data_IF_195227983839
#
_entry.id   IF_195227983839
#
_cell.length_a   1.000
_cell.length_b   1.000
_cell.length_c   1.000
_cell.angle_alpha   90.00
_cell.angle_beta   90.00
_cell.angle_gamma   90.00
#
_symmetry.space_group_name_H-M   'P 1'
#
loop_
_entity.id
_entity.type
_entity.pdbx_description
1 polymer ?
#
# COMPACT_ATOMS: atom_id res chain seq x y z
N UNK A 1 30.14 8.85 19.22
CA UNK A 1 29.73 8.53 17.63
C UNK A 1 28.57 7.65 18.04
N UNK A 2 27.09 8.03 18.04
CA UNK A 2 25.75 7.44 18.67
C UNK A 2 25.93 6.48 17.04
N UNK A 3 26.10 5.21 17.39
CA UNK A 3 25.69 4.13 16.04
C UNK A 3 23.95 4.69 15.03
N UNK A 4 24.11 4.80 14.27
CA UNK A 4 22.69 4.89 13.38
C UNK A 4 21.41 4.15 13.89
N UNK A 5 20.74 4.47 14.76
CA UNK A 5 19.51 3.66 14.79
C UNK A 5 18.90 2.97 13.99
N UNK A 6 18.92 1.56 13.87
CA UNK A 6 18.34 0.98 12.79
C UNK A 6 16.76 1.69 12.14
N UNK A 7 16.96 2.24 11.19
CA UNK A 7 15.87 2.90 10.61
C UNK A 7 15.12 2.03 9.36
N UNK A 8 14.62 0.81 10.33
CA UNK A 8 13.65 -0.11 9.97
C UNK A 8 13.11 -0.91 10.46
N UNK A 9 12.30 -1.13 10.65
CA UNK A 9 11.32 -2.20 12.05
C UNK A 9 11.84 -3.91 11.57
N UNK A 10 11.81 -4.32 13.07
CA UNK A 10 12.02 -5.93 13.12
C UNK A 10 10.47 -6.36 12.84
N UNK A 11 10.04 -6.87 12.16
CA UNK A 11 9.06 -7.58 11.95
C UNK A 11 8.46 -9.09 12.10
N UNK A 12 8.19 -9.74 13.41
CA UNK A 12 8.16 -11.37 13.67
C UNK A 12 7.17 -11.98 12.93
N UNK A 13 7.79 -12.13 11.52
CA UNK A 13 6.74 -12.93 10.47
C UNK A 13 6.15 -13.93 11.17
N UNK A 14 7.00 -14.30 11.58
CA UNK A 14 6.62 -16.79 12.01
C UNK A 14 5.81 -16.20 13.25
N UNK A 15 5.75 -15.11 14.46
CA UNK A 15 4.88 -14.93 15.13
C UNK A 15 3.61 -14.55 14.44
N UNK A 16 3.40 -13.42 13.64
CA UNK A 16 2.16 -13.42 12.73
C UNK A 16 1.59 -14.33 12.09
N UNK A 17 2.23 -14.92 11.34
CA UNK A 17 1.67 -16.25 10.02
C UNK A 17 1.25 -17.55 11.19
N UNK A 18 1.83 -17.43 12.59
CA UNK A 18 1.39 -18.71 13.83
C UNK A 18 0.22 -17.87 13.92
N UNK A 19 -0.70 -16.63 14.11
CA UNK A 19 -2.22 -16.28 14.50
C UNK A 19 -2.38 -16.48 13.74
N UNK A 20 -2.01 -16.12 12.28
CA UNK A 20 -2.90 -16.05 10.90
C UNK A 20 -2.05 -16.31 9.54
N UNK A 21 -1.70 -17.10 8.60
CA UNK A 21 -1.26 -17.98 7.46
C UNK A 21 -1.26 -16.75 6.27
N UNK A 22 -2.49 -16.03 6.07
CA UNK A 22 -2.50 -14.87 5.69
C UNK A 22 -1.82 -13.60 5.05
N UNK A 23 -1.04 -13.79 6.65
CA UNK A 23 -0.29 -12.36 6.50
C UNK A 23 1.42 -12.78 5.76
N UNK A 24 1.21 -11.32 4.77
CA UNK A 24 2.13 -11.54 3.61
C UNK A 24 2.74 -10.26 4.18
N UNK A 25 2.82 -9.08 4.52
CA UNK A 25 3.61 -8.20 4.54
C UNK A 25 3.15 -7.36 5.83
N UNK A 26 3.88 -6.43 6.18
CA UNK A 26 3.55 -5.04 7.38
C UNK A 26 3.98 -3.82 6.86
N UNK A 27 2.96 -3.03 6.23
CA UNK A 27 3.27 -1.47 5.69
C UNK A 27 3.23 -0.94 6.95
N UNK A 28 3.83 0.23 6.31
CA UNK A 28 4.51 1.62 7.63
C UNK A 28 4.55 2.76 6.71
N UNK A 29 3.66 3.51 6.88
CA UNK A 29 4.21 5.05 7.01
C UNK A 29 4.01 5.86 7.58
N UNK A 30 5.50 6.60 8.02
CA UNK A 30 6.21 6.76 9.34
C UNK A 30 5.12 8.24 9.22
N UNK A 31 5.29 9.08 8.48
CA UNK A 31 4.25 10.51 8.44
C UNK A 31 2.75 10.55 8.86
N UNK A 32 2.09 9.41 8.91
CA UNK A 32 1.14 9.16 9.12
C UNK A 32 0.54 8.20 10.19
N UNK A 33 1.44 7.89 10.64
CA UNK A 33 1.27 6.85 12.00
C UNK A 33 0.52 5.30 11.77
N UNK A 34 0.83 4.80 9.84
CA UNK A 34 0.00 4.04 9.60
C UNK A 34 1.85 2.60 10.07
N UNK A 35 1.31 1.65 10.42
CA UNK A 35 2.01 0.56 10.56
C UNK A 35 1.04 -0.52 11.06
N UNK A 36 0.60 -1.58 10.09
CA UNK A 36 -0.21 -2.51 9.98
C UNK A 36 0.24 -3.81 9.60
N UNK A 37 0.10 -5.09 10.14
CA UNK A 37 0.44 -6.51 9.26
C UNK A 37 -0.49 -5.97 7.79
N UNK A 38 -0.41 -6.79 7.00
CA UNK A 38 -0.85 -6.58 5.14
C UNK A 38 -1.17 -8.50 5.38
N UNK A 39 -2.29 -8.36 4.94
CA UNK A 39 -3.02 -10.14 4.69
C UNK A 39 -3.44 -10.26 3.08
N UNK A 40 -3.77 -11.09 2.92
CA UNK A 40 -4.16 -11.33 1.39
C UNK A 40 -4.70 -12.63 1.74
N UNK A 41 -6.53 -12.22 1.26
CA UNK A 41 -7.23 -13.71 1.44
C UNK A 41 -7.95 -14.20 -0.10
N UNK A 42 -8.74 -15.03 0.14
CA UNK A 42 -9.13 -15.78 -1.08
C UNK A 42 -9.96 -15.01 -2.25
N UNK A 43 -10.59 -13.85 -1.47
CA UNK A 43 -11.39 -12.94 -1.87
C UNK A 43 -11.12 -11.28 -1.57
N UNK A 44 -11.96 -10.68 -1.66
CA UNK A 44 -11.77 -8.98 -1.40
C UNK A 44 -12.66 -8.43 -0.07
N UNK A 45 -13.24 -9.53 0.04
CA UNK A 45 -14.78 -8.99 0.95
C UNK A 45 -14.44 -9.65 2.23
N UNK A 46 -13.85 -10.70 2.45
CA UNK A 46 -13.72 -10.95 3.88
C UNK A 46 -12.36 -9.86 4.95
N UNK A 47 -11.79 -9.60 4.23
CA UNK A 47 -10.79 -8.67 5.37
C UNK A 47 -11.34 -7.23 5.41
N UNK A 48 -12.45 -6.95 4.80
CA UNK A 48 -13.23 -5.80 4.89
C UNK A 48 -13.60 -5.71 6.21
N UNK A 49 -14.13 -6.90 6.94
CA UNK A 49 -14.79 -6.57 7.97
C UNK A 49 -14.26 -7.99 9.37
N UNK A 50 -12.89 -8.26 8.63
CA UNK A 50 -12.06 -8.95 9.55
C UNK A 50 -11.03 -8.52 9.94
N UNK A 51 -10.14 -8.32 11.33
CA UNK A 51 -8.99 -8.38 11.88
C UNK A 51 -8.47 -9.09 11.44
N UNK A 52 -6.59 -8.77 10.84
CA UNK A 52 -5.99 -10.60 10.79
C UNK A 52 -5.80 -11.40 11.59
N UNK A 53 -6.38 -11.28 12.85
CA UNK A 53 -6.49 -12.17 13.75
C UNK A 53 -7.45 -13.44 13.25
N UNK A 54 -8.79 -12.59 12.93
CA UNK A 54 -10.05 -13.32 12.23
C UNK A 54 -11.31 -12.95 12.52
N UNK A 55 -11.25 -12.28 13.82
CA UNK A 55 -12.01 -11.64 14.19
C UNK A 55 -13.10 -10.34 13.56
N UNK A 56 -14.70 -10.77 13.91
CA UNK A 56 -15.19 -9.85 13.15
C UNK A 56 -15.07 -8.50 13.73
N UNK A 57 -14.65 -7.37 13.28
CA UNK A 57 -14.87 -5.59 13.47
C UNK A 57 -14.81 -5.14 12.34
N UNK A 58 -15.30 -3.58 12.44
CA UNK A 58 -15.94 -3.02 11.60
C UNK A 58 -14.74 -2.24 10.76
N UNK A 59 -13.30 -2.54 11.44
CA UNK A 59 -11.78 -1.62 10.72
C UNK A 59 -11.42 -2.33 9.94
N UNK A 60 -12.01 -3.82 10.01
CA UNK A 60 -11.45 -4.65 8.76
C UNK A 60 -9.34 -4.62 9.04
N UNK A 61 -9.24 -5.28 8.07
CA UNK A 61 -7.78 -5.07 7.99
C UNK A 61 -7.24 -4.42 6.72
N UNK A 62 -6.33 -3.78 6.98
CA UNK A 62 -4.85 -3.90 5.48
C UNK A 62 -4.95 -5.48 4.69
N UNK A 63 -4.90 -5.34 3.38
CA UNK A 63 -5.13 -6.52 2.73
C UNK A 63 -4.96 -6.01 1.33
N UNK A 64 -4.03 -7.06 0.37
CA UNK A 64 -3.75 -7.17 -0.99
C UNK A 64 -5.05 -7.43 -1.31
N UNK A 65 -4.83 -7.08 -2.81
CA UNK A 65 -6.13 -7.95 -3.91
C UNK A 65 -5.87 -9.08 -3.56
N UNK A 66 -7.12 -10.38 -4.05
CA UNK A 66 -7.24 -11.57 -3.77
C UNK A 66 -6.51 -11.50 -5.55
N UNK A 67 -6.15 -10.99 -6.66
CA UNK A 67 -5.50 -11.39 -7.60
C UNK A 67 -3.82 -10.81 -7.99
N UNK A 68 -3.84 -10.24 -6.90
CA UNK A 68 -2.27 -10.05 -6.87
C UNK A 68 -1.55 -10.97 -6.55
N UNK A 69 -0.33 -10.97 -7.02
CA UNK A 69 0.71 -11.58 -6.44
C UNK A 69 1.05 -11.42 -4.82
N UNK A 70 1.33 -12.27 -4.08
CA UNK A 70 1.61 -11.76 -2.53
C UNK A 70 2.97 -11.34 -2.19
N UNK A 71 3.64 -11.62 -3.00
CA UNK A 71 5.60 -10.52 -2.93
C UNK A 71 5.50 -9.47 -3.94
N UNK A 72 4.25 -9.05 -4.19
CA UNK A 72 4.56 -7.55 -4.73
C UNK A 72 5.24 -7.27 -5.76
N UNK A 73 5.56 -8.50 -6.69
CA UNK A 73 6.29 -8.12 -7.91
C UNK A 73 5.47 -8.23 -9.40
N UNK A 74 4.02 -7.83 -9.12
CA UNK A 74 3.04 -7.35 -10.29
C UNK A 74 3.06 -5.92 -10.50
N UNK A 75 2.92 -5.71 -11.76
CA UNK A 75 2.97 -3.94 -11.80
C UNK A 75 2.25 -3.31 -11.48
N UNK A 76 1.42 -3.39 -10.98
CA UNK A 76 0.49 -2.58 -10.37
C UNK A 76 -0.41 -3.60 -8.81
N UNK A 77 0.13 -3.78 -7.66
CA UNK A 77 -0.53 -3.94 -6.67
C UNK A 77 -1.51 -3.53 -5.78
N UNK A 78 -2.75 -3.80 -5.73
CA UNK A 78 -3.68 -3.17 -5.06
C UNK A 78 -3.69 -3.31 -3.59
N UNK A 79 -3.53 -2.30 -2.85
CA UNK A 79 -3.56 -2.28 -1.54
C UNK A 79 -4.64 -1.70 -0.61
N UNK A 80 -5.46 -2.14 0.09
CA UNK A 80 -7.12 -1.85 0.41
C UNK A 80 -7.15 -1.54 2.18
N UNK A 81 -7.76 -0.13 2.04
CA UNK A 81 -7.91 -0.06 3.75
C UNK A 81 -8.89 0.81 3.82
N UNK A 82 -9.78 0.25 5.13
CA UNK A 82 -11.01 1.31 5.93
C UNK A 82 -10.57 2.78 5.89
N UNK A 83 -10.67 4.00 5.00
CA UNK A 83 -10.76 5.71 5.53
C UNK A 83 -11.61 5.80 6.85
N UNK A 84 -11.45 5.52 7.66
CA UNK A 84 -12.10 5.59 9.08
C UNK A 84 -12.13 6.86 9.68
N UNK A 85 -12.84 7.45 10.23
CA UNK A 85 -13.07 8.79 10.28
C UNK A 85 -12.43 9.40 11.97
N UNK A 86 -11.94 8.01 12.46
CA UNK A 86 -11.02 8.35 13.41
C UNK A 86 -9.39 8.33 12.99
N UNK A 87 -8.78 7.72 11.84
CA UNK A 87 -7.43 8.15 11.54
C UNK A 87 -7.50 7.19 11.61
N UNK A 88 -8.09 5.91 11.92
CA UNK A 88 -7.11 4.65 11.94
C UNK A 88 -7.66 3.42 10.26
N UNK A 89 -6.42 2.83 10.29
CA UNK A 89 -6.24 2.11 8.50
C UNK A 89 -6.12 3.08 8.30
N UNK A 90 -6.58 3.24 6.81
CA UNK A 90 -5.81 3.97 5.47
C UNK A 90 -6.68 5.32 6.04
N UNK A 91 -7.90 6.04 7.14
CA UNK A 91 -7.89 7.11 7.57
C UNK A 91 -7.19 8.70 7.49
N UNK A 92 -5.92 8.42 7.62
CA UNK A 92 -5.06 9.63 7.06
C UNK A 92 -4.52 9.73 6.05
N UNK A 93 -4.56 8.97 5.05
CA UNK A 93 -3.90 8.80 3.96
C UNK A 93 -4.18 9.93 2.89
N UNK A 94 -5.50 10.87 3.36
CA UNK A 94 -6.10 12.32 2.29
C UNK A 94 -4.76 13.35 3.05
N UNK A 95 -4.39 13.20 4.00
CA UNK A 95 -3.19 14.27 4.80
C UNK A 95 -1.92 14.47 3.36
N UNK A 96 -1.73 13.34 2.41
CA UNK A 96 -0.91 13.55 1.63
C UNK A 96 -1.58 14.69 0.42
N UNK A 97 -2.93 15.44 0.34
CA UNK A 97 -3.18 15.97 -0.64
C UNK A 97 -2.33 17.06 0.37
N UNK A 98 -1.67 17.46 0.70
CA UNK A 98 -0.94 18.30 1.28
C UNK A 98 0.49 18.07 0.95
N UNK A 99 0.94 18.81 -0.50
CA UNK A 99 2.24 19.02 -1.01
C UNK A 99 3.58 19.13 -0.10
N UNK A 100 2.76 20.04 0.89
CA UNK A 100 4.44 20.28 1.87
C UNK A 100 4.67 18.66 2.76
N UNK A 101 3.82 18.32 3.14
CA UNK A 101 4.22 16.35 3.69
C UNK A 101 4.62 15.74 2.84
N UNK A 102 3.89 15.50 1.29
CA UNK A 102 5.05 14.63 0.57
C UNK A 102 5.88 15.45 0.16
N UNK A 103 6.73 16.58 0.44
CA UNK A 103 7.90 17.27 0.20
C UNK A 103 9.08 16.64 1.21
N UNK A 104 8.28 16.70 2.48
CA UNK A 104 9.10 15.97 3.34
C UNK A 104 8.94 14.87 3.75
N UNK A 105 8.18 13.87 3.62
CA UNK A 105 7.80 12.67 3.46
C UNK A 105 6.95 11.42 2.28
N UNK A 106 8.49 11.91 0.87
CA UNK A 106 7.79 11.07 -0.28
C UNK A 106 7.84 9.71 -0.08
N UNK A 107 8.01 9.17 1.22
CA UNK A 107 8.30 7.18 1.12
C UNK A 107 7.54 6.95 2.05
N UNK A 108 7.07 5.65 1.54
CA UNK A 108 6.96 4.57 2.50
C UNK A 108 7.46 3.27 2.87
N UNK A 109 6.82 2.11 3.31
CA UNK A 109 7.44 1.06 3.30
C UNK A 109 7.07 -0.32 3.63
N UNK A 110 7.02 -1.48 2.70
CA UNK A 110 6.52 -2.63 2.48
C UNK A 110 7.67 -3.44 3.51
N UNK A 111 7.45 -4.12 4.86
CA UNK A 111 8.18 -5.24 4.72
C UNK A 111 7.90 -6.58 4.30
N UNK A 112 8.38 -7.37 4.25
CA UNK A 112 8.16 -8.97 3.46
C UNK A 112 9.15 -9.96 4.46
N UNK A 113 8.75 -11.57 4.44
CA UNK A 113 9.52 -12.02 5.24
C UNK A 113 10.80 -12.35 4.63
N UNK A 114 11.04 -11.93 3.30
CA UNK A 114 12.61 -12.17 2.97
C UNK A 114 13.56 -10.62 2.59
N UNK A 115 12.51 -9.71 1.99
CA UNK A 115 13.08 -8.12 1.95
C UNK A 115 11.99 -7.15 2.23
N UNK A 116 13.13 -6.01 2.24
CA UNK A 116 12.16 -4.46 2.42
C UNK A 116 11.92 -3.54 1.34
N UNK A 117 10.86 -3.62 1.10
CA UNK A 117 10.63 -2.78 -0.40
C UNK A 117 10.17 -1.29 -0.07
N UNK A 118 11.01 -0.06 -0.41
CA UNK A 118 10.94 1.04 -0.68
C UNK A 118 10.24 1.67 -1.62
N UNK A 119 9.29 2.42 -1.49
CA UNK A 119 8.25 2.91 -2.67
C UNK A 119 7.90 4.59 -2.43
N UNK A 120 8.47 5.22 -3.25
CA UNK A 120 8.09 6.43 -3.40
C UNK A 120 6.69 6.86 -3.72
N UNK A 121 5.97 7.89 -3.27
CA UNK A 121 4.55 8.08 -3.36
C UNK A 121 4.76 8.98 -4.57
N UNK A 122 4.15 8.63 -5.87
CA UNK A 122 4.02 9.78 -6.94
C UNK A 122 2.50 10.32 -7.66
N UNK A 123 1.89 9.62 -6.51
CA UNK A 123 0.46 10.36 -7.04
C UNK A 123 -0.19 10.45 -5.85
N UNK A 124 -1.35 11.27 -5.43
CA UNK A 124 -2.26 11.35 -4.47
C UNK A 124 -3.59 11.87 -4.68
N UNK A 125 -4.74 11.63 -4.53
CA UNK A 125 -5.96 12.24 -5.05
C UNK A 125 -6.96 11.40 -4.55
N UNK A 126 -8.36 12.53 -4.50
CA UNK A 126 -9.29 11.59 -3.97
C UNK A 126 -9.89 11.28 -5.40
N UNK A 127 -10.84 9.72 -5.31
CA UNK A 127 -11.53 9.54 -6.58
C UNK A 127 -12.63 8.68 -6.07
N UNK A 128 -13.28 8.12 -7.26
CA UNK A 128 -14.43 7.14 -6.76
C UNK A 128 -14.11 5.76 -7.28
N UNK A 129 -14.38 4.76 -6.47
CA UNK A 129 -14.53 3.29 -7.04
C UNK A 129 -14.36 3.50 -8.20
N UNK A 130 -13.75 2.04 -8.73
CA UNK A 130 -14.43 1.69 -10.20
C UNK A 130 -13.28 2.73 -11.02
N UNK A 131 -12.39 3.21 -11.01
CA UNK A 131 -11.47 4.28 -12.05
C UNK A 131 -10.67 3.59 -12.34
N UNK A 132 -9.47 3.93 -12.97
CA UNK A 132 -8.47 3.38 -13.49
C UNK A 132 -7.37 2.34 -12.60
N UNK A 133 -7.38 3.40 -11.99
CA UNK A 133 -6.63 2.72 -10.89
C UNK A 133 -6.90 1.13 -10.16
N UNK A 134 -7.73 0.68 -10.07
CA UNK A 134 -7.71 -0.85 -9.34
C UNK A 134 -7.59 -1.61 -11.02
N UNK A 135 -7.16 -1.24 -11.99
CA UNK A 135 -6.23 -2.46 -13.00
C UNK A 135 -5.33 -3.37 -12.79
N UNK A 136 -5.34 -4.17 -12.60
CA UNK A 136 -3.91 -5.27 -12.04
C UNK A 136 -3.54 -5.97 -13.57
N UNK A 137 -4.55 -5.90 -14.38
CA UNK A 137 -3.40 -7.26 -15.58
C UNK A 137 -3.40 -5.80 -16.71
N UNK A 138 -2.09 -5.94 -17.36
CA UNK A 138 -1.96 -5.17 -18.31
C UNK A 138 -1.02 -5.90 -19.47
N UNK A 139 -1.97 -6.51 -20.71
CA UNK A 139 -0.82 -7.58 -21.78
C UNK A 139 0.32 -7.35 -22.37
N UNK A 140 0.08 -5.78 -22.52
CA UNK A 140 1.38 -5.00 -23.26
C UNK A 140 1.55 -3.78 -22.64
N UNK A 141 3.29 -3.77 -22.64
CA UNK A 141 4.01 -3.23 -22.03
C UNK A 141 2.90 -1.19 -22.37
N UNK A 142 2.77 -0.66 -23.19
CA UNK A 142 2.38 -0.04 -23.68
C UNK A 142 0.99 -0.02 -23.05
N UNK A 143 0.42 -0.53 -22.79
CA UNK A 143 -1.16 -0.54 -21.74
C UNK A 143 -0.69 -0.08 -20.28
N UNK A 144 0.37 -0.56 -20.08
CA UNK A 144 0.85 -0.20 -18.33
C UNK A 144 1.48 1.48 -18.69
N UNK A 145 2.20 1.65 -19.43
CA UNK A 145 2.67 2.73 -19.92
C UNK A 145 1.37 4.07 -19.42
N UNK A 146 -0.03 3.69 -20.89
CA UNK A 146 -1.05 4.41 -20.82
C UNK A 146 -1.72 4.37 -19.38
N UNK A 147 -1.65 3.83 -18.52
CA UNK A 147 -2.05 3.60 -17.52
C UNK A 147 -1.90 4.11 -16.43
N UNK A 148 0.04 4.24 -16.48
CA UNK A 148 0.63 5.15 -15.38
C UNK A 148 0.51 6.74 -15.83
N UNK A 149 0.75 7.03 -16.90
CA UNK A 149 0.58 8.50 -17.46
C UNK A 149 -1.42 9.13 -17.34
N UNK A 150 -2.14 7.94 -16.74
CA UNK A 150 -3.91 8.22 -16.51
C UNK A 150 -3.69 8.36 -14.89
N UNK A 151 -3.28 7.63 -14.31
CA UNK A 151 -3.52 7.70 -13.09
C UNK A 151 -2.02 8.65 -12.42
N UNK A 152 -1.34 9.24 -12.99
CA UNK A 152 -0.40 10.32 -12.79
C UNK A 152 -1.47 11.60 -13.15
N UNK A 153 -2.45 11.67 -14.05
CA UNK A 153 -2.91 12.68 -14.29
C UNK A 153 -4.08 13.10 -13.46
N UNK A 154 -4.29 12.21 -12.45
CA UNK A 154 -5.40 12.37 -11.39
C UNK A 154 -4.92 12.70 -10.15
N UNK A 155 -3.54 13.18 -9.96
CA UNK A 155 -2.74 13.55 -9.04
C UNK A 155 -3.19 15.11 -8.55
N UNK A 156 -3.02 15.59 -7.45
CA UNK A 156 -3.69 16.93 -6.84
C UNK A 156 -2.44 17.92 -6.91
N UNK A 157 -0.66 17.50 -7.28
CA UNK A 157 -0.13 18.11 -7.27
C UNK A 157 0.96 17.39 -8.27
N UNK A 158 1.83 18.40 -8.95
CA UNK A 158 3.19 17.28 -9.58
C UNK A 158 4.38 16.76 -8.52
N UNK A 159 4.39 15.68 -8.15
CA UNK A 159 5.52 14.73 -7.51
C UNK A 159 7.05 14.87 -7.57
N UNK A 160 7.14 15.60 -9.21
CA UNK A 160 8.40 15.24 -9.75
C UNK A 160 8.75 14.01 -10.35
N UNK A 161 7.78 12.91 -9.81
CA UNK A 161 8.35 11.24 -10.08
C UNK A 161 7.93 11.11 -11.16
N UNK A 162 9.22 10.59 -12.62
CA UNK A 162 8.72 9.78 -13.37
C UNK A 162 8.39 7.88 -13.55
N UNK A 163 7.65 8.00 -13.99
CA UNK A 163 7.44 6.31 -14.19
C UNK A 163 7.50 5.75 -15.74
N UNK A 164 8.03 4.53 -15.59
CA UNK A 164 7.96 3.60 -17.03
C UNK A 164 7.57 2.45 -16.53
N UNK A 165 7.54 1.43 -17.70
CA UNK A 165 6.72 0.45 -17.81
C UNK A 165 7.90 -0.53 -17.43
N UNK A 166 9.15 0.04 -16.51
CA UNK A 166 9.56 -1.27 -15.78
C UNK A 166 9.14 -1.26 -14.28
N UNK A 167 8.66 0.08 -13.90
CA UNK A 167 8.50 -0.22 -12.55
C UNK A 167 7.42 -0.98 -12.10
N UNK A 168 7.25 -0.97 -10.62
CA UNK A 168 6.19 -1.78 -9.77
C UNK A 168 5.55 -0.77 -9.26
N UNK A 169 4.73 -0.37 -9.03
CA UNK A 169 3.37 0.32 -8.20
C UNK A 169 2.68 -0.37 -7.06
N UNK A 170 2.30 0.48 -6.20
CA UNK A 170 1.01 0.01 -5.33
C UNK A 170 0.42 0.91 -4.70
#
# INVERSE_FOLDING_TARGET
KEEPKNRYLEIDFAGLKAVNPDVIAWIQIPALDISYPVVQGKDNAYYLHHLFSGESNINGSIFVDCHNQPDFTDQNTIVYGHNMKNGSMFGTLDKYQDKELFEQHPEFYLYLPDKILKYRIFSCYAGRTGREGYRYHFPEAEDFQTFLDTVSSYRDYDTGTELSATDRIV
#
